data_IF_210848728308
#
_entry.id   IF_210848728308
#
_cell.length_a   1.000
_cell.length_b   1.000
_cell.length_c   1.000
_cell.angle_alpha   90.00
_cell.angle_beta   90.00
_cell.angle_gamma   90.00
#
_symmetry.space_group_name_H-M   'P 1'
#
loop_
_entity.id
_entity.type
_entity.pdbx_description
1 polymer ?
#
# COMPACT_ATOMS: atom_id res chain seq x y z
N UNK A 1 -0.11 28.03 -15.41
CA UNK A 1 0.22 27.56 -14.00
C UNK A 1 1.12 26.09 -14.12
N UNK A 2 1.97 25.53 -13.64
CA UNK A 2 2.42 24.15 -13.07
C UNK A 2 1.52 23.35 -12.48
N UNK A 3 0.65 22.31 -12.91
CA UNK A 3 0.01 21.66 -12.33
C UNK A 3 0.90 20.39 -11.70
N UNK A 4 0.84 20.55 -10.38
CA UNK A 4 1.30 19.99 -9.37
C UNK A 4 0.93 18.17 -9.57
N UNK A 5 2.24 17.89 -9.87
CA UNK A 5 2.58 16.26 -10.24
C UNK A 5 2.81 15.21 -8.96
N UNK A 6 1.78 14.83 -8.14
CA UNK A 6 1.86 14.27 -6.88
C UNK A 6 1.85 12.99 -7.00
N UNK A 7 2.08 12.22 -5.81
CA UNK A 7 2.06 11.04 -5.46
C UNK A 7 1.78 10.53 -4.31
N UNK A 8 0.52 9.97 -3.98
CA UNK A 8 -0.20 10.17 -2.92
C UNK A 8 0.22 8.11 -2.26
N UNK A 9 1.26 7.23 -1.69
CA UNK A 9 1.02 6.13 -1.30
C UNK A 9 0.44 5.95 0.32
N UNK A 10 -0.41 4.88 0.16
CA UNK A 10 -1.47 4.53 1.59
C UNK A 10 -0.56 3.39 2.10
N UNK A 11 0.04 3.48 3.18
CA UNK A 11 0.72 1.90 3.65
C UNK A 11 -0.42 0.50 4.04
N UNK A 12 -0.90 -0.28 3.37
CA UNK A 12 -1.97 -1.19 3.86
C UNK A 12 -1.77 -2.49 4.18
N UNK A 13 -2.74 -3.59 3.80
CA UNK A 13 -2.76 -4.70 4.22
C UNK A 13 -3.44 -5.66 3.35
N UNK A 14 -3.36 -7.14 3.44
CA UNK A 14 -4.24 -7.74 2.70
C UNK A 14 -5.85 -7.72 3.66
N UNK A 15 -6.34 -7.66 2.50
CA UNK A 15 -8.18 -7.49 2.89
C UNK A 15 -9.28 -8.84 3.13
N UNK A 16 -8.20 -10.18 2.95
CA UNK A 16 -9.35 -11.10 2.47
C UNK A 16 -8.34 -11.62 4.02
N UNK A 17 -9.25 -12.47 4.40
CA UNK A 17 -8.68 -13.52 5.74
C UNK A 17 -7.55 -14.15 5.44
N UNK A 18 -6.37 -14.29 6.49
CA UNK A 18 -5.44 -15.68 5.92
C UNK A 18 -5.44 -16.23 6.89
N UNK A 19 -4.77 -16.92 6.48
CA UNK A 19 -4.64 -18.36 7.92
C UNK A 19 -3.94 -18.23 9.05
N UNK A 20 -2.65 -16.90 8.57
CA UNK A 20 -1.98 -16.38 9.90
C UNK A 20 -1.83 -15.42 9.94
N UNK A 21 -2.83 -14.45 9.37
CA UNK A 21 -2.93 -13.45 9.91
C UNK A 21 -5.11 -13.25 9.55
N UNK A 22 -5.14 -12.57 11.08
CA UNK A 22 -6.91 -12.82 10.40
C UNK A 22 -7.12 -11.39 11.91
N UNK A 23 -6.59 -10.56 11.84
CA UNK A 23 -6.99 -9.43 12.96
C UNK A 23 -8.25 -8.67 12.56
N UNK A 24 -9.10 -8.86 12.79
CA UNK A 24 -10.30 -8.80 12.23
C UNK A 24 -10.67 -6.93 12.47
N UNK A 25 -10.37 -6.13 13.64
CA UNK A 25 -10.96 -4.98 13.45
C UNK A 25 -10.03 -3.68 12.39
N UNK A 26 -8.42 -4.25 12.05
CA UNK A 26 -7.28 -3.70 11.78
C UNK A 26 -7.76 -3.98 10.07
N UNK A 27 -8.09 -5.30 10.04
CA UNK A 27 -8.59 -5.59 8.31
C UNK A 27 -9.93 -4.77 8.28
N UNK A 28 -10.90 -4.98 8.54
CA UNK A 28 -12.11 -3.96 9.27
C UNK A 28 -11.81 -2.64 8.62
N UNK A 29 -10.61 -1.81 9.37
CA UNK A 29 -10.16 -0.27 9.35
C UNK A 29 -9.40 -0.09 7.84
N UNK A 30 -8.74 -1.75 7.22
CA UNK A 30 -8.21 -0.84 6.34
C UNK A 30 -8.35 -1.52 5.17
N UNK A 31 -9.45 -2.35 5.00
CA UNK A 31 -10.29 -2.23 3.83
C UNK A 31 -10.76 -1.27 3.01
N UNK A 32 -11.70 -0.48 3.64
CA UNK A 32 -12.35 1.27 3.12
C UNK A 32 -10.44 2.02 2.92
N UNK A 33 -9.37 2.13 3.60
CA UNK A 33 -8.41 2.26 2.47
C UNK A 33 -7.94 1.80 1.33
N UNK A 34 -8.26 0.58 1.07
CA UNK A 34 -7.99 0.29 -0.57
C UNK A 34 -8.65 0.58 -1.52
N UNK A 35 -10.15 0.65 -0.78
CA UNK A 35 -11.20 1.34 -2.12
C UNK A 35 -11.50 2.63 -1.96
N UNK A 36 -10.66 3.25 -0.73
CA UNK A 36 -10.36 4.82 -1.00
C UNK A 36 -9.33 5.01 -1.74
N UNK A 37 -8.54 4.10 -2.08
CA UNK A 37 -7.12 4.75 -3.40
C UNK A 37 -7.91 4.39 -4.06
N UNK A 38 -8.50 2.96 -4.77
CA UNK A 38 -8.79 2.87 -6.57
C UNK A 38 -9.93 3.75 -6.54
N UNK A 39 -10.92 4.19 -5.76
CA UNK A 39 -11.81 5.31 -5.57
C UNK A 39 -11.50 6.53 -6.07
N UNK A 40 -10.33 7.24 -5.99
CA UNK A 40 -9.81 8.25 -6.27
C UNK A 40 -8.75 8.40 -7.58
N UNK A 41 -7.56 7.28 -7.38
CA UNK A 41 -7.74 6.93 -8.59
C UNK A 41 -8.47 7.22 -9.80
N UNK A 42 -9.43 6.88 -10.00
CA UNK A 42 -10.75 7.04 -11.04
C UNK A 42 -11.02 8.17 -10.75
N UNK A 43 -11.32 9.22 -9.98
CA UNK A 43 -11.37 10.25 -9.84
C UNK A 43 -10.77 11.51 -10.69
N UNK A 44 -9.41 10.82 -10.08
CA UNK A 44 -7.99 12.00 -10.60
C UNK A 44 -7.91 11.79 -12.07
N UNK A 45 -8.61 10.50 -12.39
CA UNK A 45 -8.59 10.16 -14.35
C UNK A 45 -9.51 10.88 -14.60
N UNK A 46 -10.93 10.68 -14.31
CA UNK A 46 -11.91 11.44 -14.49
C UNK A 46 -11.73 12.88 -14.80
N UNK A 47 -11.15 14.01 -13.61
CA UNK A 47 -10.96 15.06 -13.68
C UNK A 47 -9.75 15.60 -14.33
N UNK A 48 -8.68 14.52 -14.70
CA UNK A 48 -7.49 15.20 -15.75
C UNK A 48 -6.48 15.87 -14.27
N UNK A 49 -6.69 15.27 -13.32
CA UNK A 49 -5.91 15.81 -12.08
C UNK A 49 -4.60 15.25 -12.23
N UNK A 50 -3.34 15.83 -12.43
CA UNK A 50 -2.00 14.97 -12.65
C UNK A 50 -1.29 14.41 -11.38
N UNK A 51 -2.35 13.88 -10.47
CA UNK A 51 -1.95 12.84 -9.37
C UNK A 51 -2.37 11.29 -9.48
N UNK A 52 -1.34 10.37 -8.82
CA UNK A 52 -1.82 9.37 -8.88
C UNK A 52 -1.53 9.16 -7.07
N UNK A 53 -2.42 7.84 -7.07
CA UNK A 53 -2.38 7.37 -5.77
C UNK A 53 -2.89 5.84 -5.47
N UNK A 54 -2.01 5.04 -4.79
CA UNK A 54 -1.96 3.75 -4.79
C UNK A 54 -1.38 3.25 -3.29
N UNK A 55 -1.80 2.13 -3.23
CA UNK A 55 -1.40 1.29 -1.95
C UNK A 55 -0.08 0.24 -1.71
N UNK A 56 1.23 0.26 -0.96
CA UNK A 56 1.46 -1.10 -0.98
C UNK A 56 1.14 -1.35 0.82
N UNK A 57 1.34 -2.92 0.77
CA UNK A 57 1.25 -4.11 1.42
C UNK A 57 2.49 -4.03 1.62
N UNK A 58 3.20 -4.05 3.11
CA UNK A 58 4.78 -4.12 2.92
C UNK A 58 4.83 -5.81 3.83
N UNK A 59 3.74 -6.59 3.92
CA UNK A 59 4.23 -7.47 4.70
C UNK A 59 4.47 -7.50 5.91
N UNK A 60 4.86 -8.70 6.65
CA UNK A 60 5.53 -8.47 8.14
C UNK A 60 6.34 -7.59 8.25
N UNK A 61 6.65 -6.82 9.19
CA UNK A 61 7.45 -5.42 9.64
C UNK A 61 7.64 -5.62 11.15
N UNK A 62 9.44 -5.92 11.64
CA UNK A 62 9.32 -5.70 12.53
C UNK A 62 9.31 -4.40 13.91
N UNK A 63 8.04 -4.34 14.51
CA UNK A 63 7.93 -2.88 15.78
C UNK A 63 7.17 -3.06 15.91
N UNK A 64 6.84 -1.87 16.97
CA UNK A 64 6.04 -1.87 18.52
C UNK A 64 4.52 -2.65 18.19
N UNK A 65 3.76 -2.45 17.00
CA UNK A 65 2.58 -2.63 16.14
C UNK A 65 2.06 -4.31 16.53
N UNK A 66 3.74 -5.09 16.54
CA UNK A 66 3.74 -6.60 16.60
C UNK A 66 4.42 -7.00 17.78
N UNK A 67 4.94 -6.11 18.71
CA UNK A 67 6.00 -6.76 19.69
C UNK A 67 7.36 -6.83 19.12
N UNK A 68 7.35 -6.43 17.89
CA UNK A 68 9.11 -6.80 17.41
C UNK A 68 9.12 -8.34 17.03
N UNK A 69 8.47 -8.74 16.45
CA UNK A 69 8.47 -10.57 15.69
C UNK A 69 9.59 -10.03 14.98
N UNK A 70 10.38 -11.92 14.84
CA UNK A 70 10.88 -12.13 14.15
C UNK A 70 10.77 -13.61 13.08
N UNK A 71 11.72 -13.74 12.11
CA UNK A 71 11.53 -14.77 11.18
C UNK A 71 12.18 -14.11 9.80
N UNK A 72 11.91 -15.49 8.73
CA UNK A 72 12.75 -15.45 7.39
C UNK A 72 12.13 -14.31 6.52
N UNK A 73 10.53 -13.93 6.71
CA UNK A 73 9.58 -13.32 5.97
C UNK A 73 9.28 -11.93 6.82
N UNK A 74 9.72 -11.64 7.60
CA UNK A 74 9.80 -10.38 8.73
C UNK A 74 10.86 -9.79 8.11
N UNK A 75 10.37 -8.19 7.58
CA UNK A 75 11.24 -7.33 7.22
C UNK A 75 11.78 -6.19 8.67
N UNK A 76 13.11 -5.82 8.45
CA UNK A 76 13.40 -4.22 9.20
C UNK A 76 12.63 -3.17 9.04
N UNK A 77 12.26 -2.09 9.86
CA UNK A 77 11.91 -0.78 9.62
C UNK A 77 12.30 -0.21 8.19
N UNK A 78 13.90 -0.77 8.11
CA UNK A 78 14.61 0.10 6.91
C UNK A 78 14.13 -0.93 5.49
N UNK A 79 14.02 -2.14 5.42
CA UNK A 79 13.74 -2.47 4.42
C UNK A 79 12.26 -2.49 4.21
N UNK A 80 11.38 -1.95 5.28
CA UNK A 80 10.20 -2.16 4.69
C UNK A 80 10.23 -0.43 4.27
N UNK A 81 10.97 0.40 4.49
CA UNK A 81 10.71 1.63 4.19
C UNK A 81 11.35 1.70 2.89
N UNK A 82 12.55 0.63 2.28
CA UNK A 82 13.13 0.58 1.03
C UNK A 82 12.38 0.13 0.06
N UNK A 83 11.08 -0.60 0.58
CA UNK A 83 10.30 -0.95 -0.77
C UNK A 83 9.55 -0.21 -0.63
N UNK A 84 9.18 0.54 0.37
CA UNK A 84 8.04 1.44 0.00
C UNK A 84 8.12 2.53 -0.97
N UNK A 85 9.55 2.97 -0.57
CA UNK A 85 9.92 4.04 -0.95
C UNK A 85 10.20 4.03 -2.71
N UNK A 86 10.70 2.34 -2.93
CA UNK A 86 10.81 2.36 -4.56
C UNK A 86 10.02 2.20 -5.52
N UNK A 87 8.72 2.71 -4.86
CA UNK A 87 7.54 2.07 -5.71
C UNK A 87 7.12 3.67 -6.33
N UNK A 88 7.49 4.81 -5.09
CA UNK A 88 7.93 6.70 -5.06
C UNK A 88 8.79 7.00 -6.33
N UNK A 89 9.86 5.83 -6.48
CA UNK A 89 11.20 6.60 -6.75
C UNK A 89 11.07 5.70 -8.51
N UNK A 90 10.56 4.82 -9.18
CA UNK A 90 10.64 3.97 -9.91
C UNK A 90 10.22 4.42 -11.55
N UNK A 91 9.85 5.78 -11.51
CA UNK A 91 9.74 6.40 -12.75
C UNK A 91 7.96 5.12 -13.25
N UNK A 92 7.83 4.73 -12.71
CA UNK A 92 6.23 3.86 -13.45
C UNK A 92 5.08 4.78 -12.39
N UNK A 93 4.01 4.37 -13.57
CA UNK A 93 2.72 5.29 -13.16
C UNK A 93 1.61 4.12 -11.97
N UNK A 94 1.18 4.11 -10.89
CA UNK A 94 1.01 2.73 -10.02
C UNK A 94 -0.26 3.15 -9.90
N UNK A 95 -1.30 4.75 -10.35
CA UNK A 95 -2.56 4.83 -9.89
C UNK A 95 -4.00 3.72 -9.70
N UNK A 96 -3.96 4.24 -8.71
CA UNK A 96 -5.36 2.36 -8.45
C UNK A 96 -4.73 1.22 -8.11
N UNK A 97 -3.17 0.79 -7.73
CA UNK A 97 -2.96 -0.18 -7.55
C UNK A 97 -2.87 -0.46 -6.13
N UNK A 98 -2.78 -1.53 -5.54
CA UNK A 98 -3.18 -2.32 -4.69
C UNK A 98 -1.81 -3.52 -4.22
N UNK A 99 0.04 -2.85 -4.04
CA UNK A 99 0.94 -3.65 -4.47
C UNK A 99 1.20 -4.23 -3.16
N UNK A 100 1.50 -5.64 -3.44
CA UNK A 100 1.96 -6.57 -2.45
C UNK A 100 3.31 -6.58 -2.18
N UNK A 101 3.83 -7.05 -1.26
CA UNK A 101 4.95 -7.09 -0.46
C UNK A 101 6.64 -7.47 -1.66
N UNK A 102 5.80 -8.53 -2.42
CA UNK A 102 6.72 -9.37 -3.67
C UNK A 102 6.19 -8.28 -4.77
N UNK A 103 5.60 -7.43 -4.84
CA UNK A 103 5.36 -6.72 -6.34
C UNK A 103 4.17 -7.16 -6.88
N UNK A 104 3.50 -8.06 -6.43
CA UNK A 104 2.30 -8.99 -6.99
C UNK A 104 0.77 -7.70 -6.65
N UNK A 105 0.12 -7.85 -7.62
CA UNK A 105 -1.21 -7.14 -7.62
C UNK A 105 -2.25 -7.46 -6.65
N UNK A 106 -2.91 -6.91 -5.72
CA UNK A 106 -4.44 -7.37 -5.82
C UNK A 106 -5.37 -6.95 -5.95
N UNK A 107 -6.41 -8.37 -6.70
CA UNK A 107 -7.11 -8.56 -7.74
C UNK A 107 -8.82 -8.21 -7.22
N UNK A 108 -8.89 -8.07 -6.07
CA UNK A 108 -10.29 -7.34 -5.46
C UNK A 108 -10.53 -5.83 -5.69
#
# INVERSE_FOLDING_TARGET
>A
MIANKGTIENISIPIEPLPYFNAFAYQTAKAPLNVMTKSWAMSFEQESIPVEIFAVMPGAVSTDLNGHITGDFVKTPAQAAELIVSFVLDDENHNGQVINYDGTLAEY
#
